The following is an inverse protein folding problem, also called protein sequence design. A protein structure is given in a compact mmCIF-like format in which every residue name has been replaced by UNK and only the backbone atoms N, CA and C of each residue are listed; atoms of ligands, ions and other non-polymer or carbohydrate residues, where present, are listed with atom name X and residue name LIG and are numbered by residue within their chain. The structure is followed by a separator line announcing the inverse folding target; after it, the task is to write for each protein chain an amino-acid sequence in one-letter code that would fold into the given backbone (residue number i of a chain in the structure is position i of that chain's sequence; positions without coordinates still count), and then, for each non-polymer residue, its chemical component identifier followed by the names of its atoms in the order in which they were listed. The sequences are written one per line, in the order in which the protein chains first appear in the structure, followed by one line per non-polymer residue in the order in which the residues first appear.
data_IF_437416780352
#
_entry.id   IF_437416780352
#
_cell.length_a   1.000
_cell.length_b   1.000
_cell.length_c   1.000
_cell.angle_alpha   90.00
_cell.angle_beta   90.00
_cell.angle_gamma   90.00
#
_symmetry.space_group_name_H-M   'P 1'
#
loop_
_entity.id
_entity.type
_entity.pdbx_description
1 polymer ?
#
# COMPACT_ATOMS: atom_id res chain seq x y z
N UNK A 1 15.66 -17.54 -7.42
CA UNK A 1 16.20 -17.02 -5.94
C UNK A 1 16.64 -15.50 -5.94
N UNK A 2 15.62 -15.32 -5.75
CA UNK A 2 15.64 -13.24 -5.86
C UNK A 2 16.84 -12.74 -4.86
N UNK A 3 17.80 -12.10 -4.90
CA UNK A 3 18.59 -11.92 -3.68
C UNK A 3 18.24 -11.11 -2.60
N UNK A 4 18.84 -10.75 -1.37
CA UNK A 4 18.33 -10.17 -0.03
C UNK A 4 17.98 -8.76 -0.49
N UNK A 5 19.21 -8.08 -1.81
CA UNK A 5 19.07 -6.63 -1.85
C UNK A 5 17.71 -6.48 -2.82
N UNK A 6 17.61 -7.28 -4.07
CA UNK A 6 16.28 -7.05 -4.48
C UNK A 6 15.07 -7.04 -3.94
N UNK A 7 14.96 -8.27 -3.12
CA UNK A 7 13.96 -8.23 -2.08
C UNK A 7 13.63 -7.11 -1.21
N UNK A 8 14.98 -6.65 -0.95
CA UNK A 8 14.52 -5.02 0.15
C UNK A 8 13.93 -3.87 -0.79
N UNK A 9 14.76 -3.85 -1.82
CA UNK A 9 14.36 -2.90 -3.18
C UNK A 9 12.62 -3.08 -3.39
N UNK A 10 12.27 -4.18 -3.85
CA UNK A 10 10.98 -4.28 -3.91
C UNK A 10 9.94 -3.73 -2.69
N UNK A 11 10.50 -4.23 -1.38
CA UNK A 11 9.35 -3.84 -0.69
C UNK A 11 9.80 -2.36 -0.31
N UNK A 12 11.00 -2.15 -0.40
CA UNK A 12 10.75 -0.08 -0.36
C UNK A 12 10.57 -0.11 -1.19
N UNK A 13 9.99 0.05 -2.40
CA UNK A 13 9.22 0.40 -3.59
C UNK A 13 7.84 0.50 -3.31
N UNK A 14 7.56 -1.26 -2.78
CA UNK A 14 5.76 -0.83 -2.47
C UNK A 14 5.86 0.06 -1.17
N UNK A 15 6.37 0.15 -0.10
CA UNK A 15 6.25 1.68 1.00
C UNK A 15 6.12 2.68 0.33
N UNK A 16 7.17 2.87 -0.66
CA UNK A 16 7.24 4.22 -1.19
C UNK A 16 5.92 4.42 -1.99
N UNK A 17 5.68 3.72 -2.93
CA UNK A 17 4.42 3.58 -3.32
C UNK A 17 2.92 4.27 -3.09
N UNK A 18 2.89 3.75 -1.71
CA UNK A 18 1.89 3.67 -0.81
C UNK A 18 1.95 5.45 0.00
N UNK A 19 3.60 5.94 0.48
CA UNK A 19 3.37 6.99 0.90
C UNK A 19 3.38 8.34 -0.13
N UNK A 20 3.45 7.84 -1.27
CA UNK A 20 3.00 8.66 -2.86
C UNK A 20 2.03 8.86 -2.97
N UNK A 21 1.03 7.97 -2.67
CA UNK A 21 -0.57 7.95 -2.84
C UNK A 21 -1.24 8.15 -2.02
N UNK A 22 -0.75 8.42 -0.79
CA UNK A 22 -1.33 9.20 0.07
C UNK A 22 -0.59 10.59 0.44
N UNK A 23 0.52 10.89 -0.13
CA UNK A 23 0.78 12.91 -0.50
C UNK A 23 -0.15 12.97 -1.39
N UNK A 24 -0.41 12.43 -2.41
CA UNK A 24 -1.46 12.67 -3.71
C UNK A 24 -2.60 13.14 -3.47
N UNK A 25 -3.44 12.07 -2.46
CA UNK A 25 -4.89 12.51 -1.78
C UNK A 25 -4.55 13.63 -0.87
N UNK A 26 -4.04 13.55 -0.01
CA UNK A 26 -3.74 15.12 0.82
C UNK A 26 -3.49 16.30 0.17
N UNK A 27 -2.78 15.99 -0.80
CA UNK A 27 -2.37 17.60 -1.69
C UNK A 27 -3.44 17.90 -2.81
N UNK A 28 -4.53 16.74 -3.06
CA UNK A 28 -5.76 16.80 -4.03
C UNK A 28 -6.77 17.20 -2.79
N UNK A 29 -6.98 16.79 -1.77
CA UNK A 29 -7.61 17.34 -0.85
C UNK A 29 -7.57 18.62 -0.31
N UNK A 30 -6.45 19.18 -0.12
CA UNK A 30 -5.93 20.44 0.71
C UNK A 30 -6.86 21.53 -0.99
N UNK A 31 -6.52 21.08 -1.96
CA UNK A 31 -7.00 21.97 -3.45
C UNK A 31 -8.44 22.22 -3.51
N UNK A 32 -9.19 20.52 -2.85
CA UNK A 32 -10.69 21.01 -3.25
C UNK A 32 -10.91 20.50 -4.64
N UNK A 33 -9.73 20.18 -5.26
CA UNK A 33 -10.19 20.12 -6.71
C UNK A 33 -10.86 19.02 -7.16
N UNK A 34 -11.45 18.82 -7.75
CA UNK A 34 -12.26 17.53 -8.02
C UNK A 34 -11.41 16.69 -9.07
N UNK A 35 -10.91 17.31 -10.06
CA UNK A 35 -10.25 16.26 -10.80
C UNK A 35 -9.09 16.14 -10.58
N UNK A 36 -8.02 17.10 -9.40
CA UNK A 36 -6.98 16.39 -8.75
C UNK A 36 -7.27 15.43 -8.01
N UNK A 37 -8.55 15.14 -6.92
CA UNK A 37 -8.72 13.97 -5.96
C UNK A 37 -9.37 13.29 -7.22
N UNK A 38 -9.89 13.08 -8.44
CA UNK A 38 -10.24 11.77 -8.93
C UNK A 38 -9.00 11.56 -9.45
N UNK A 39 -7.79 12.23 -10.12
CA UNK A 39 -6.58 11.40 -10.38
C UNK A 39 -5.87 10.85 -9.05
N UNK A 40 -6.01 11.32 -7.96
CA UNK A 40 -5.42 10.94 -6.76
C UNK A 40 -5.87 9.51 -6.41
N UNK A 41 -7.56 9.54 -6.66
CA UNK A 41 -8.37 8.27 -6.17
C UNK A 41 -7.98 6.50 -7.18
N UNK A 42 -7.85 7.76 -8.57
CA UNK A 42 -7.82 6.43 -9.71
C UNK A 42 -6.37 5.65 -9.96
N UNK A 43 -5.35 6.55 -9.17
CA UNK A 43 -3.85 5.94 -8.74
C UNK A 43 -4.02 5.20 -7.96
N UNK A 44 -4.67 5.95 -6.49
CA UNK A 44 -4.73 5.00 -5.93
C UNK A 44 -5.33 3.71 -5.77
N UNK A 45 -6.40 3.42 -6.56
CA UNK A 45 -7.28 2.34 -7.19
C UNK A 45 -6.32 1.45 -7.81
N UNK A 46 -5.87 2.17 -8.48
CA UNK A 46 -4.55 1.20 -9.78
C UNK A 46 -3.72 0.28 -8.21
N UNK A 47 -2.82 1.15 -7.66
CA UNK A 47 -2.03 0.93 -6.91
C UNK A 47 -2.52 -0.61 -5.63
N UNK A 48 -4.04 -0.31 -5.25
CA UNK A 48 -4.22 -1.37 -4.45
C UNK A 48 -4.68 -2.74 -5.25
N UNK A 49 -5.07 -2.63 -6.25
CA UNK A 49 -5.59 -3.72 -7.46
C UNK A 49 -4.23 -4.72 -7.63
N UNK A 50 -3.16 -3.49 -7.92
CA UNK A 50 -1.92 -4.33 -8.13
C UNK A 50 -1.41 -5.22 -6.57
N UNK A 51 -1.95 -4.79 -5.81
CA UNK A 51 -2.24 -5.03 -4.11
C UNK A 51 -2.33 -6.10 -3.52
N UNK A 52 -3.60 -5.95 -4.39
CA UNK A 52 -4.64 -7.38 -4.27
C UNK A 52 -4.08 -8.56 -5.31
N UNK A 53 -3.72 -8.43 -6.39
CA UNK A 53 -3.06 -9.25 -7.47
C UNK A 53 -1.82 -9.83 -6.93
N UNK A 54 -0.98 -9.08 -6.04
CA UNK A 54 0.38 -9.75 -5.91
C UNK A 54 -0.07 -10.79 -4.79
N UNK A 55 -0.89 -10.28 -3.47
CA UNK A 55 -1.42 -11.11 -3.02
C UNK A 55 -2.38 -12.03 -2.50
N UNK A 56 -3.08 -12.69 -3.83
CA UNK A 56 -3.50 -13.64 -4.30
C UNK A 56 -2.44 -14.52 -5.46
N UNK A 57 -1.80 -14.10 -5.96
CA UNK A 57 -0.21 -15.27 -6.16
C UNK A 57 0.03 -16.02 -4.65
N UNK A 58 0.20 -17.23 -5.70
CA UNK A 58 0.55 -18.52 -4.61
C UNK A 58 1.77 -18.41 -4.33
N UNK A 59 3.00 -17.49 -5.14
CA UNK A 59 3.87 -16.91 -4.44
C UNK A 59 4.70 -16.26 -3.82
N UNK A 60 3.80 -15.77 -2.88
CA UNK A 60 3.02 -14.43 -1.97
C UNK A 60 4.65 -14.77 -0.83
N UNK A 61 5.67 -14.56 -0.57
CA UNK A 61 6.62 -13.92 0.60
C UNK A 61 5.72 -13.65 2.11
N UNK A 62 4.55 -13.30 1.72
CA UNK A 62 3.84 -12.61 3.23
C UNK A 62 3.30 -14.29 4.12
N UNK A 63 3.43 -14.31 5.17
CA UNK A 63 2.73 -15.46 6.27
C UNK A 63 1.14 -15.04 5.57
N UNK A 64 0.50 -16.02 5.70
CA UNK A 64 -1.25 -16.45 4.90
C UNK A 64 -1.88 -15.32 5.97
N UNK A 65 -1.67 -15.40 7.42
CA UNK A 65 -2.93 -14.42 7.56
C UNK A 65 -2.62 -12.66 7.03
N UNK A 66 -1.20 -12.48 7.15
CA UNK A 66 -0.55 -11.37 6.52
C UNK A 66 -1.29 -10.95 5.45
N UNK A 67 -1.62 -11.72 4.44
CA UNK A 67 -2.42 -11.71 2.79
C UNK A 67 -3.76 -11.95 3.02
N UNK A 68 -4.68 -12.60 3.87
CA UNK A 68 -5.94 -12.44 3.73
C UNK A 68 -6.38 -10.72 4.49
N UNK A 69 -5.08 -9.93 5.04
CA UNK A 69 -5.85 -8.80 5.71
C UNK A 69 -5.65 -7.73 4.88
N UNK A 70 -4.60 -8.00 3.49
CA UNK A 70 -4.10 -7.13 2.61
C UNK A 70 -4.89 -6.92 1.59
N UNK A 71 -5.39 -8.18 1.46
CA UNK A 71 -6.64 -8.60 0.34
C UNK A 71 -8.23 -7.80 1.09
N UNK A 72 -8.34 -7.54 2.11
CA UNK A 72 -9.67 -7.34 3.35
C UNK A 72 -9.66 -5.71 2.88
N UNK A 73 -8.27 -5.30 3.40
CA UNK A 73 -7.56 -4.19 2.79
C UNK A 73 -8.07 -3.19 1.73
N UNK A 74 -7.44 -4.30 0.66
CA UNK A 74 -7.60 -4.04 -0.72
C UNK A 74 -8.95 -3.82 -1.22
N UNK A 75 -10.16 -4.62 -1.15
CA UNK A 75 -11.34 -4.94 -1.44
C UNK A 75 -12.14 -3.79 -0.83
N UNK A 76 -11.83 -3.00 0.77
CA UNK A 76 -12.47 -1.69 1.25
C UNK A 76 -12.03 -1.01 0.46
N UNK A 77 -11.21 -0.65 0.08
CA UNK A 77 -10.11 0.77 -0.09
C UNK A 77 -11.16 1.07 -2.26
N UNK A 78 -10.33 -0.13 -2.38
CA UNK A 78 -10.89 -0.33 -3.77
C UNK A 78 -12.54 0.19 -4.20
N UNK A 79 -13.26 -0.65 -3.33
CA UNK A 79 -14.91 -0.04 -3.03
C UNK A 79 -14.93 1.56 -2.94
N UNK A 80 -14.58 2.22 -1.67
CA UNK A 80 -13.90 3.39 -1.69
C UNK A 80 -13.97 4.61 -2.78
N UNK A 81 -13.02 3.68 -3.60
CA UNK A 81 -12.45 4.66 -4.33
C UNK A 81 -13.44 4.31 -5.60
N UNK A 82 -13.82 3.46 -5.72
CA UNK A 82 -15.23 3.33 -6.76
C UNK A 82 -16.27 4.49 -6.45
N UNK A 83 -16.85 4.13 -5.53
CA UNK A 83 -17.59 5.06 -4.66
C UNK A 83 -17.47 6.11 -5.45
N UNK A 84 -16.52 7.05 -4.82
CA UNK A 84 -15.58 8.58 -4.86
C UNK A 84 -15.53 8.98 -6.34
N UNK A 85 -15.03 7.77 -7.32
CA UNK A 85 -15.02 8.01 -8.98
C UNK A 85 -16.49 7.82 -9.80
N UNK A 86 -17.41 7.35 -8.78
CA UNK A 86 -18.86 7.39 -9.57
C UNK A 86 -19.68 9.10 -8.98
N UNK A 87 -18.71 9.38 -8.46
CA UNK A 87 -19.56 11.09 -7.50
C UNK A 87 -20.14 10.83 -6.42
N UNK A 88 -19.76 9.75 -5.97
CA UNK A 88 -21.05 9.04 -4.65
C UNK A 88 -20.32 10.12 -3.73
N UNK A 89 -20.80 10.69 -2.68
CA UNK A 89 -20.36 11.31 -1.56
C UNK A 89 -19.42 10.59 -0.46
N UNK A 90 -18.40 10.54 0.07
CA UNK A 90 -17.56 9.64 1.09
C UNK A 90 -16.75 10.13 1.33
N UNK A 91 -16.64 10.26 2.92
CA UNK A 91 -15.59 10.70 3.73
C UNK A 91 -14.37 10.00 3.81
N UNK A 92 -13.90 9.17 3.40
CA UNK A 92 -12.95 8.02 3.39
C UNK A 92 -11.76 7.97 3.22
N UNK A 93 -11.80 9.60 2.19
CA UNK A 93 -10.22 9.74 1.40
C UNK A 93 -9.39 10.06 2.21
N UNK A 94 -9.37 11.44 3.65
CA UNK A 94 -8.10 10.95 4.47
C UNK A 94 -8.15 9.24 4.65
N UNK A 95 -9.05 8.77 5.34
CA UNK A 95 -9.45 7.29 6.16
C UNK A 95 -8.23 6.70 4.77
N UNK A 96 -8.23 6.26 3.99
CA UNK A 96 -7.80 5.58 2.51
C UNK A 96 -5.89 6.18 2.55
N UNK A 97 -5.79 7.59 2.84
CA UNK A 97 -4.27 8.34 2.83
C UNK A 97 -3.51 7.67 4.43
N UNK A 98 -4.38 7.56 4.92
CA UNK A 98 -3.99 7.00 6.15
C UNK A 98 -3.15 5.38 6.75
N UNK A 99 -4.59 5.00 5.72
CA UNK A 99 -4.58 3.64 5.24
C UNK A 99 -3.42 3.26 4.90
N UNK A 100 -2.82 4.14 3.73
CA UNK A 100 -1.93 3.66 3.26
C UNK A 100 -0.20 4.11 4.19
N UNK A 101 -0.57 5.02 4.83
CA UNK A 101 0.43 4.94 5.25
C UNK A 101 1.14 4.48 6.60
N UNK A 102 -0.16 3.84 7.39
CA UNK A 102 0.11 2.60 8.07
C UNK A 102 0.75 1.33 7.57
N UNK A 103 0.05 1.10 6.23
CA UNK A 103 0.49 -0.47 5.52
C UNK A 103 2.33 -0.04 5.32
N UNK A 104 3.11 1.41 4.68
CA UNK A 104 3.78 1.27 4.46
C UNK A 104 4.94 1.33 5.49
N UNK A 105 4.42 2.05 6.94
CA UNK A 105 5.05 2.09 8.09
C UNK A 105 5.64 0.64 8.23
N UNK A 106 4.33 -0.03 8.28
CA UNK A 106 4.38 -2.04 8.54
C UNK A 106 4.90 -2.58 7.70
N UNK A 107 5.04 -2.12 6.64
CA UNK A 107 6.20 -2.73 5.00
C UNK A 107 7.51 -2.45 5.32
N UNK A 108 7.94 -1.39 5.73
CA UNK A 108 9.48 -1.22 6.55
C UNK A 108 9.70 -1.47 7.55
N UNK A 109 9.27 -1.53 8.87
CA UNK A 109 9.09 -2.02 9.93
C UNK A 109 9.62 -4.02 10.07
N UNK A 110 9.05 -4.10 8.96
CA UNK A 110 8.97 -5.86 8.85
C UNK A 110 10.15 -6.18 8.17
N UNK A 111 10.42 -5.04 6.82
CA UNK A 111 12.13 -5.61 6.34
C UNK A 111 13.09 -4.91 7.34
N UNK A 112 12.90 -4.06 8.15
CA UNK A 112 13.70 -3.84 9.32
C UNK A 112 14.06 -4.89 10.14
N UNK A 113 12.89 -5.39 10.43
CA UNK A 113 13.25 -6.81 11.57
C UNK A 113 13.96 -7.70 10.90
N UNK A 114 13.62 -8.03 9.71
CA UNK A 114 14.20 -8.92 8.79
C UNK A 114 15.52 -8.60 8.40
N UNK A 115 16.17 -7.43 8.11
CA UNK A 115 17.36 -7.66 8.11
C UNK A 115 18.18 -7.52 9.60
N UNK A 116 18.09 -6.94 10.76
CA UNK A 116 18.67 -7.48 11.55
C UNK A 116 18.60 -8.63 11.58
N UNK A 117 17.93 -9.59 11.85
CA UNK A 117 17.98 -11.04 12.13
C UNK A 117 19.16 -11.77 11.25
N UNK A 118 19.05 -11.07 9.94
CA UNK A 118 19.94 -11.64 8.82
C UNK A 118 21.77 -11.16 9.17
N UNK A 119 21.66 -10.16 10.05
CA UNK A 119 23.05 -9.35 10.47
C UNK A 119 23.20 -10.60 11.88
N UNK A 120 22.25 -10.76 12.45
CA UNK A 120 22.56 -11.26 13.76
C UNK A 120 22.68 -12.50 13.75
N UNK A 121 22.67 -13.18 12.22
CA UNK A 121 22.65 -15.06 12.05
C UNK A 121 24.13 -15.14 11.96
N UNK A 122 24.52 -13.58 11.11
CA UNK A 122 26.03 -13.65 10.51
C UNK A 122 26.80 -13.74 11.84
N UNK A 123 26.94 -13.42 13.57
CA UNK A 123 27.56 -13.07 14.12
C UNK A 123 27.55 -13.80 14.53
N UNK A 124 26.97 -15.05 14.72
CA UNK A 124 27.63 -16.46 15.23
C UNK A 124 27.75 -17.15 14.52
#
# INVERSE_FOLDING_TARGET
MTSWDDYKAEREGEALALVLAADAINAADETQNADRIKAAVEHNLQLWLAFKALSLSTHSVFPENTRENIIRLADFVSSECVLMLSGKPTDTLKTIAEINMQIAEGLLEALHKTEQKIQDGLTH
#
